data_IF_337964885624
#
_entry.id   IF_337964885624
#
_cell.length_a   1.000
_cell.length_b   1.000
_cell.length_c   1.000
_cell.angle_alpha   90.00
_cell.angle_beta   90.00
_cell.angle_gamma   90.00
#
_symmetry.space_group_name_H-M   'P 1'
#
loop_
_entity.id
_entity.type
_entity.pdbx_description
1 polymer ?
#
# COMPACT_ATOMS: atom_id res chain seq x y z
N UNK A 1 -10.14 -25.30 2.75
CA UNK A 1 -8.94 -24.44 3.16
C UNK A 1 -8.82 -23.47 1.03
N UNK A 2 -8.01 -24.67 0.43
CA UNK A 2 -7.91 -23.71 -0.89
C UNK A 2 -8.80 -23.17 -1.66
N UNK A 3 -10.52 -24.50 -1.88
CA UNK A 3 -11.31 -23.92 -3.10
C UNK A 3 -12.25 -22.44 -2.07
N UNK A 4 -12.34 -22.51 -0.87
CA UNK A 4 -12.34 -21.56 -0.33
C UNK A 4 -11.73 -20.17 -0.24
N UNK A 5 -10.47 -20.13 -0.25
CA UNK A 5 -9.87 -18.89 -0.79
C UNK A 5 -9.72 -18.45 -2.07
N UNK A 6 -9.70 -19.42 -2.83
CA UNK A 6 -9.79 -19.27 -4.26
C UNK A 6 -11.10 -18.85 -4.80
N UNK A 7 -12.06 -18.84 -4.07
CA UNK A 7 -13.38 -18.49 -4.36
C UNK A 7 -14.04 -17.09 -3.62
N UNK A 8 -13.19 -17.49 -2.46
CA UNK A 8 -13.29 -15.29 -1.78
C UNK A 8 -12.45 -14.17 -2.38
N UNK A 9 -11.11 -14.87 -3.21
CA UNK A 9 -10.37 -13.52 -3.32
C UNK A 9 -10.57 -13.46 -5.59
N UNK A 10 -11.40 -14.77 -6.08
CA UNK A 10 -11.70 -14.18 -6.92
C UNK A 10 -13.27 -13.30 -6.90
N UNK A 11 -14.18 -13.44 -6.57
CA UNK A 11 -15.08 -12.94 -6.00
C UNK A 11 -14.55 -11.12 -5.76
N UNK A 12 -13.95 -11.76 -4.32
CA UNK A 12 -13.10 -9.92 -3.95
C UNK A 12 -12.97 -8.96 -5.65
N UNK A 13 -12.05 -9.67 -6.58
CA UNK A 13 -11.57 -8.95 -7.93
C UNK A 13 -12.28 -8.89 -8.80
N UNK A 14 -13.31 -9.70 -8.41
CA UNK A 14 -14.45 -9.48 -9.92
C UNK A 14 -15.22 -8.12 -8.98
N UNK A 15 -15.40 -7.99 -8.07
CA UNK A 15 -16.12 -6.51 -7.17
C UNK A 15 -15.16 -5.52 -7.07
N UNK A 16 -14.05 -5.90 -7.06
CA UNK A 16 -12.98 -4.32 -6.83
C UNK A 16 -13.30 -4.13 -8.36
N UNK A 17 -13.06 -4.70 -9.44
CA UNK A 17 -12.83 -4.64 -11.11
C UNK A 17 -14.05 -3.75 -11.17
N UNK A 18 -15.40 -4.08 -11.07
CA UNK A 18 -16.57 -3.63 -11.36
C UNK A 18 -16.44 -1.90 -10.39
N UNK A 19 -16.28 -2.37 -9.32
CA UNK A 19 -16.63 -1.00 -8.72
C UNK A 19 -15.23 -0.23 -9.09
N UNK A 20 -14.16 -0.03 -9.46
CA UNK A 20 -13.25 0.41 -10.60
C UNK A 20 -13.87 0.82 -11.93
N UNK A 21 -14.30 0.24 -12.64
CA UNK A 21 -14.79 -0.06 -13.25
C UNK A 21 -16.39 1.28 -13.64
N UNK A 22 -16.80 0.98 -12.47
CA UNK A 22 -17.85 2.35 -12.17
C UNK A 22 -17.34 3.31 -11.77
N UNK A 23 -16.54 3.54 -11.27
CA UNK A 23 -16.07 4.67 -10.56
C UNK A 23 -15.18 5.29 -11.89
N UNK A 24 -14.72 4.75 -12.97
CA UNK A 24 -13.89 5.61 -14.12
C UNK A 24 -15.19 5.87 -14.79
N UNK A 25 -16.17 5.04 -15.28
CA UNK A 25 -17.84 5.74 -15.67
C UNK A 25 -18.15 6.34 -15.62
N UNK A 26 -18.81 6.60 -14.52
CA UNK A 26 -19.79 7.61 -13.29
C UNK A 26 -18.36 8.59 -13.35
N UNK A 27 -17.04 8.89 -13.38
CA UNK A 27 -15.98 9.68 -12.67
C UNK A 27 -16.88 9.86 -11.01
N UNK A 28 -17.31 9.06 -10.45
CA UNK A 28 -17.31 9.09 -8.76
C UNK A 28 -16.31 8.51 -7.95
N UNK A 29 -15.43 8.71 -7.48
CA UNK A 29 -14.11 8.61 -6.91
C UNK A 29 -14.69 7.47 -5.88
N UNK A 30 -16.12 7.92 -5.28
CA UNK A 30 -16.58 6.89 -3.78
C UNK A 30 -16.76 5.33 -3.86
N UNK A 31 -16.92 4.77 -5.22
CA UNK A 31 -16.82 3.52 -5.59
C UNK A 31 -14.88 2.81 -5.56
N UNK A 32 -14.40 3.50 -5.88
CA UNK A 32 -12.67 3.14 -5.72
C UNK A 32 -12.44 3.04 -4.06
N UNK A 33 -13.23 3.83 -3.56
CA UNK A 33 -12.85 3.83 -1.59
C UNK A 33 -13.98 2.87 -1.34
N UNK A 34 -14.71 2.45 -1.99
CA UNK A 34 -15.60 1.27 -1.46
C UNK A 34 -14.96 0.10 -1.76
N UNK A 35 -13.89 -0.16 -3.15
CA UNK A 35 -13.07 -1.40 -3.57
C UNK A 35 -11.84 -1.22 -2.56
N UNK A 36 -11.46 -0.22 -2.21
CA UNK A 36 -10.63 -0.32 -1.20
C UNK A 36 -11.03 -0.85 0.20
N UNK A 37 -12.31 -0.52 0.67
CA UNK A 37 -12.96 -0.79 2.34
C UNK A 37 -13.23 -2.19 1.90
N UNK A 38 -13.84 -2.74 0.35
CA UNK A 38 -14.34 -3.92 0.39
C UNK A 38 -12.78 -5.31 0.43
N UNK A 39 -11.68 -4.59 -0.22
CA UNK A 39 -10.44 -5.50 0.14
C UNK A 39 -10.26 -5.54 1.48
N UNK A 40 -9.93 -4.60 2.73
CA UNK A 40 -9.72 -4.18 3.87
C UNK A 40 -10.51 -5.10 4.92
N UNK A 41 -11.89 -5.31 4.38
CA UNK A 41 -12.63 -6.02 5.18
C UNK A 41 -12.57 -7.39 5.00
N UNK A 42 -12.41 -8.11 3.65
CA UNK A 42 -11.96 -9.80 3.73
C UNK A 42 -10.86 -9.65 4.55
N UNK A 43 -9.55 -8.74 3.97
CA UNK A 43 -8.03 -8.45 4.54
C UNK A 43 -8.29 -8.84 6.06
N UNK A 44 -9.03 -8.47 6.57
CA UNK A 44 -9.56 -7.97 8.10
C UNK A 44 -9.08 -9.19 8.69
N UNK A 45 -10.49 -9.93 8.28
CA UNK A 45 -10.83 -11.39 8.78
C UNK A 45 -10.11 -12.37 7.84
N UNK A 46 -8.74 -12.16 7.26
CA UNK A 46 -8.33 -13.18 7.13
C UNK A 46 -7.55 -14.19 7.47
N UNK A 47 -7.35 -15.62 7.84
CA UNK A 47 -6.36 -15.93 8.76
C UNK A 47 -5.50 -16.77 8.39
N UNK A 48 -4.41 -17.09 8.32
CA UNK A 48 -3.03 -17.72 7.84
C UNK A 48 -2.98 -17.37 6.63
N UNK A 49 -3.23 -16.34 5.86
CA UNK A 49 -2.97 -15.91 4.40
C UNK A 49 -1.78 -15.25 4.29
N UNK A 50 -1.08 -15.96 3.71
CA UNK A 50 0.36 -15.07 3.73
C UNK A 50 1.73 -15.74 4.48
N UNK A 51 2.38 -15.74 4.47
CA UNK A 51 3.94 -16.40 5.30
C UNK A 51 3.88 -15.55 7.13
N UNK A 52 3.73 -14.41 6.79
CA UNK A 52 4.37 -13.74 7.34
C UNK A 52 2.84 -13.13 8.54
N UNK A 53 2.12 -13.95 8.29
CA UNK A 53 0.85 -13.79 8.57
C UNK A 53 0.72 -13.92 10.45
N UNK A 54 1.13 -15.00 10.80
CA UNK A 54 1.62 -14.78 12.38
C UNK A 54 2.45 -14.26 12.96
N UNK A 55 3.58 -14.03 11.87
CA UNK A 55 4.35 -13.44 12.58
C UNK A 55 3.75 -11.59 13.01
N UNK A 56 3.06 -11.19 12.13
CA UNK A 56 2.33 -10.26 12.32
C UNK A 56 1.16 -10.56 13.91
N UNK A 57 0.38 -11.47 13.25
CA UNK A 57 -0.10 -11.25 14.60
C UNK A 57 0.45 -11.55 15.94
N UNK A 58 1.44 -12.01 16.16
CA UNK A 58 2.19 -12.29 16.79
C UNK A 58 3.20 -11.09 17.46
N UNK A 59 3.37 -9.89 16.71
CA UNK A 59 3.80 -8.79 16.75
C UNK A 59 2.88 -8.05 17.24
N UNK A 60 1.38 -7.78 16.69
CA UNK A 60 0.32 -7.05 17.66
C UNK A 60 0.31 -7.86 18.92
N UNK A 61 -0.01 -9.16 19.35
CA UNK A 61 -0.09 -9.30 20.63
C UNK A 61 1.28 -9.04 21.88
N UNK A 62 2.18 -9.11 20.94
CA UNK A 62 3.46 -8.22 21.56
C UNK A 62 3.03 -6.92 22.80
N UNK A 63 2.69 -6.11 21.40
CA UNK A 63 2.16 -4.81 21.63
C UNK A 63 0.86 -4.42 22.83
N UNK A 64 -0.02 -5.95 23.21
CA UNK A 64 -0.99 -6.01 24.33
C UNK A 64 -0.20 -6.50 25.21
N UNK A 65 0.93 -6.85 25.05
CA UNK A 65 1.80 -7.62 26.60
C UNK A 65 2.65 -6.62 26.95
N UNK A 66 2.71 -5.83 26.05
CA UNK A 66 3.73 -4.34 26.66
C UNK A 66 5.41 -4.82 26.56
N UNK A 67 5.75 -6.07 25.71
CA UNK A 67 7.00 -6.76 25.56
C UNK A 67 7.29 -5.87 24.41
N UNK A 68 9.20 -6.28 24.56
CA UNK A 68 9.94 -5.52 23.55
C UNK A 68 9.26 -5.86 21.90
N UNK A 69 9.85 -4.61 21.37
CA UNK A 69 8.94 -4.47 20.23
C UNK A 69 10.47 -4.28 18.47
N UNK A 70 10.77 -5.01 18.55
CA UNK A 70 11.86 -5.42 16.69
C UNK A 70 10.99 -4.56 15.74
N UNK A 71 10.61 -3.53 15.58
CA UNK A 71 10.07 -3.14 14.30
C UNK A 71 9.80 -1.55 14.39
N UNK A 72 10.17 -1.14 12.94
CA UNK A 72 10.12 0.04 12.29
C UNK A 72 9.16 1.33 13.43
N UNK A 73 9.46 2.18 14.34
CA UNK A 73 9.40 3.05 14.76
C UNK A 73 7.16 4.00 14.22
N UNK A 74 6.97 3.50 12.74
CA UNK A 74 5.74 4.02 12.42
C UNK A 74 4.77 3.11 12.61
N UNK A 75 5.36 1.49 12.44
CA UNK A 75 4.60 0.65 12.60
C UNK A 75 4.19 0.08 13.35
N UNK A 76 5.02 0.36 14.82
CA UNK A 76 4.92 0.32 15.78
C UNK A 76 4.12 1.08 16.68
N UNK A 77 4.08 2.22 16.21
CA UNK A 77 2.68 3.20 16.89
C UNK A 77 1.16 3.07 15.99
N UNK A 78 1.58 2.58 14.92
CA UNK A 78 0.02 2.18 14.47
C UNK A 78 -0.32 0.97 15.27
N UNK A 79 0.28 -0.12 15.74
CA UNK A 79 -0.35 -1.09 16.65
C UNK A 79 -0.58 -0.79 17.79
N UNK A 80 -0.05 0.45 18.66
CA UNK A 80 0.05 0.96 19.70
C UNK A 80 -1.77 1.51 19.77
N UNK A 81 -2.04 2.60 18.75
CA UNK A 81 -2.88 3.21 18.46
C UNK A 81 -4.23 1.95 18.36
N UNK A 82 -4.09 1.20 17.45
CA UNK A 82 -5.19 -0.07 17.60
C UNK A 82 -5.28 -0.27 18.94
N UNK A 83 -4.26 -0.83 19.11
CA UNK A 83 -4.49 -1.08 20.49
C UNK A 83 -5.23 -0.32 21.18
N UNK A 84 -4.39 1.16 21.90
CA UNK A 84 -5.22 1.77 22.44
C UNK A 84 -6.85 2.44 22.47
N UNK A 85 -7.12 1.84 21.05
CA UNK A 85 -8.53 2.42 20.96
C UNK A 85 -9.60 1.08 21.18
N UNK A 86 -8.92 -0.57 21.76
CA UNK A 86 -9.57 -1.41 21.99
C UNK A 86 -9.89 -2.59 20.89
N UNK A 87 -9.35 -2.12 19.48
CA UNK A 87 -9.60 -3.08 18.53
C UNK A 87 -8.62 -3.81 18.53
N UNK A 88 -8.80 -5.19 18.15
CA UNK A 88 -7.98 -6.66 17.96
C UNK A 88 -7.29 -6.71 16.58
N UNK A 89 -6.95 -7.92 16.78
CA UNK A 89 -6.04 -8.12 14.89
C UNK A 89 -6.58 -8.02 13.82
N UNK A 90 -7.73 -8.43 13.94
CA UNK A 90 -8.99 -8.02 12.33
C UNK A 90 -8.87 -6.77 12.15
N UNK A 91 -9.30 -5.71 13.07
CA UNK A 91 -8.95 -4.26 12.48
C UNK A 91 -7.47 -4.34 12.70
N UNK A 92 -6.60 -4.58 13.21
CA UNK A 92 -5.06 -4.31 12.69
C UNK A 92 -5.10 -5.17 10.85
N UNK A 93 -5.41 -6.16 10.60
CA UNK A 93 -5.28 -6.44 9.35
C UNK A 93 -6.04 -5.98 8.63
N UNK A 94 -7.29 -4.86 8.75
CA UNK A 94 -7.84 -4.58 7.78
C UNK A 94 -7.23 -3.12 7.64
N UNK A 95 -6.51 -2.48 8.75
CA UNK A 95 -6.48 -1.06 8.28
C UNK A 95 -5.20 -1.66 8.08
N UNK A 96 -3.85 -2.12 8.05
CA UNK A 96 -2.42 -2.14 7.16
C UNK A 96 -3.08 -2.46 5.73
N UNK A 97 -4.23 -3.36 5.55
CA UNK A 97 -4.67 -3.19 4.18
C UNK A 97 -5.00 -2.46 3.24
N UNK A 98 -5.97 -1.36 3.95
CA UNK A 98 -6.63 -0.11 3.59
C UNK A 98 -5.76 0.63 3.67
N UNK A 99 -4.77 1.34 4.12
CA UNK A 99 -4.00 2.59 4.27
C UNK A 99 -2.73 2.82 3.14
N UNK A 100 -1.94 1.22 2.61
CA UNK A 100 -1.14 1.17 1.60
C UNK A 100 -2.39 1.73 -0.07
N UNK A 101 -2.97 0.32 0.08
CA UNK A 101 -4.19 0.45 -0.86
C UNK A 101 -5.15 2.13 -1.18
N UNK A 102 -5.40 2.72 -0.24
CA UNK A 102 -5.90 3.80 -0.18
C UNK A 102 -4.95 4.86 -1.03
N UNK A 103 -3.51 5.08 -0.46
CA UNK A 103 -2.90 5.90 -1.12
C UNK A 103 -2.50 5.82 -2.18
N UNK A 104 -2.04 4.30 -2.90
CA UNK A 104 -1.88 3.62 -3.85
C UNK A 104 -2.86 4.40 -5.16
N UNK A 105 -4.02 4.16 -4.35
CA UNK A 105 -5.38 4.54 -5.27
C UNK A 105 -5.42 6.10 -5.42
N UNK A 106 -5.21 6.61 -4.43
CA UNK A 106 -5.73 8.25 -4.28
C UNK A 106 -4.38 8.40 -4.87
N UNK A 107 -3.42 8.35 -5.44
CA UNK A 107 -2.31 8.48 -6.39
C UNK A 107 -2.77 9.14 -7.38
N UNK A 108 -3.65 7.80 -8.25
CA UNK A 108 -4.50 8.02 -9.40
C UNK A 108 -5.86 8.90 -9.33
N UNK A 109 -6.40 9.13 -8.46
CA UNK A 109 -7.57 10.08 -8.25
C UNK A 109 -8.05 10.94 -9.28
N UNK A 110 -7.29 11.69 -9.64
CA UNK A 110 -7.16 12.65 -10.94
C UNK A 110 -7.30 11.93 -12.20
N UNK A 111 -7.16 10.33 -12.40
CA UNK A 111 -6.83 9.81 -13.65
C UNK A 111 -7.97 8.83 -13.80
N UNK A 112 -9.47 8.98 -13.86
CA UNK A 112 -10.09 7.37 -14.34
C UNK A 112 -10.14 6.75 -14.92
N UNK A 113 -9.45 6.99 -16.28
CA UNK A 113 -8.75 5.73 -17.02
C UNK A 113 -8.05 4.93 -16.51
N UNK A 114 -7.05 5.60 -15.33
CA UNK A 114 -6.59 4.55 -14.52
C UNK A 114 -6.53 3.64 -13.47
N UNK A 115 -8.11 3.65 -13.15
CA UNK A 115 -8.45 3.04 -12.24
C UNK A 115 -8.90 1.65 -12.04
N UNK A 116 -9.41 0.93 -13.00
CA UNK A 116 -8.78 -0.64 -13.87
C UNK A 116 -7.97 -0.70 -13.55
N UNK A 117 -7.04 -0.32 -14.51
CA UNK A 117 -5.40 -0.81 -14.45
C UNK A 117 -5.19 -1.13 -13.21
N UNK A 118 -5.24 0.08 -12.29
CA UNK A 118 -4.56 -0.20 -11.35
C UNK A 118 -4.91 -1.09 -9.99
N UNK A 119 -6.54 -1.39 -10.11
CA UNK A 119 -6.97 -2.62 -9.59
C UNK A 119 -6.80 -3.59 -10.23
N UNK A 120 -6.34 -4.09 -11.42
CA UNK A 120 -6.38 -5.35 -11.87
C UNK A 120 -4.80 -5.42 -11.91
N UNK A 121 -3.98 -4.37 -11.80
CA UNK A 121 -2.09 -4.91 -11.28
C UNK A 121 -2.82 -5.46 -9.85
N UNK A 122 -3.10 -4.32 -8.85
CA UNK A 122 -2.92 -4.93 -7.90
C UNK A 122 -3.48 -6.39 -7.29
N UNK A 123 -4.43 -7.02 -7.84
CA UNK A 123 -5.28 -7.94 -7.21
C UNK A 123 -4.88 -8.92 -8.20
N UNK A 124 -4.08 -8.94 -9.77
CA UNK A 124 -3.87 -9.91 -10.66
C UNK A 124 -2.40 -10.51 -10.75
N UNK A 125 -1.64 -9.57 -10.51
CA UNK A 125 -0.02 -9.64 -10.95
C UNK A 125 0.96 -9.27 -9.64
N UNK A 126 1.02 -8.09 -8.65
CA UNK A 126 1.61 -7.15 -8.01
C UNK A 126 1.91 -7.32 -6.57
N UNK A 127 0.78 -7.25 -6.32
CA UNK A 127 0.46 -6.15 -4.76
C UNK A 127 -0.43 -6.97 -3.51
N UNK A 128 -1.67 -7.76 -3.89
CA UNK A 128 -1.96 -8.26 -3.22
C UNK A 128 -1.37 -9.12 -2.14
N UNK A 129 -0.41 -10.12 -2.97
CA UNK A 129 0.55 -10.87 -1.88
C UNK A 129 1.50 -10.40 -1.38
N UNK A 130 2.17 -8.98 -1.83
CA UNK A 130 2.73 -8.44 -0.93
C UNK A 130 1.95 -7.71 0.34
N UNK A 131 0.60 -7.23 0.14
CA UNK A 131 0.00 -6.80 1.48
C UNK A 131 -0.12 -7.81 2.24
N UNK A 132 0.03 -8.83 1.85
CA UNK A 132 -0.31 -10.31 2.95
C UNK A 132 0.72 -10.75 3.95
N UNK A 133 1.76 -10.33 3.23
CA UNK A 133 3.53 -11.12 3.16
C UNK A 133 4.45 -9.21 3.97
N UNK A 134 4.69 -8.51 3.33
CA UNK A 134 5.40 -7.29 3.33
C UNK A 134 5.01 -6.16 3.75
N UNK A 135 3.78 -6.28 4.49
CA UNK A 135 2.95 -4.99 5.09
C UNK A 135 3.63 -3.45 4.92
N UNK A 136 4.50 -3.55 5.68
CA UNK A 136 5.90 -2.57 5.80
C UNK A 136 5.89 -2.28 4.53
N UNK A 137 6.87 -2.78 3.54
CA UNK A 137 7.14 -2.53 2.81
C UNK A 137 5.70 -2.04 2.06
N UNK A 138 4.92 -2.31 1.60
CA UNK A 138 3.54 -2.25 1.29
C UNK A 138 3.01 -0.58 2.00
N UNK A 139 3.43 -0.36 2.70
CA UNK A 139 3.27 0.81 3.28
C UNK A 139 4.21 2.22 2.75
N UNK A 140 5.59 1.68 2.66
CA UNK A 140 6.27 2.78 2.15
C UNK A 140 6.40 2.52 0.73
N UNK A 141 5.80 1.82 0.12
CA UNK A 141 5.43 2.04 -1.48
C UNK A 141 3.96 2.72 -2.11
N UNK A 142 3.15 2.88 -0.99
CA UNK A 142 1.67 3.36 -0.75
C UNK A 142 2.21 5.23 -0.63
N UNK A 143 3.22 5.47 0.46
CA UNK A 143 3.57 6.47 0.61
C UNK A 143 4.26 7.01 -0.36
N UNK A 144 5.48 6.60 -1.04
CA UNK A 144 5.57 6.79 -2.47
C UNK A 144 4.94 6.81 -3.51
N UNK A 145 4.08 6.28 -4.10
CA UNK A 145 3.03 6.45 -4.91
C UNK A 145 2.43 8.04 -4.55
N UNK A 146 2.09 8.64 -3.75
CA UNK A 146 1.39 9.45 -3.17
C UNK A 146 2.44 10.78 -3.55
N UNK A 147 3.61 10.56 -3.31
CA UNK A 147 4.57 11.64 -3.27
C UNK A 147 5.10 11.59 -4.82
N UNK A 148 4.89 11.07 -5.59
CA UNK A 148 5.06 11.46 -7.29
C UNK A 148 4.29 12.65 -7.37
N UNK A 149 3.16 13.13 -6.91
CA UNK A 149 2.55 13.76 -7.63
C UNK A 149 3.00 15.30 -6.94
N UNK A 150 3.26 15.93 -5.72
CA UNK A 150 4.48 16.77 -5.33
C UNK A 150 5.11 16.33 -5.98
N UNK A 151 6.10 16.11 -6.18
CA UNK A 151 7.25 15.86 -7.17
C UNK A 151 7.33 16.71 -8.84
N UNK A 152 5.98 16.15 -9.46
CA UNK A 152 5.67 16.50 -10.50
C UNK A 152 5.26 18.04 -10.62
N UNK A 153 4.93 18.86 -9.44
CA UNK A 153 4.18 19.52 -9.44
C UNK A 153 5.23 20.40 -8.92
N UNK A 154 6.70 19.97 -8.77
CA UNK A 154 7.89 20.73 -8.45
C UNK A 154 7.40 21.08 -6.59
N UNK A 155 6.90 20.26 -5.65
CA UNK A 155 6.85 20.33 -4.44
C UNK A 155 7.81 19.72 -3.91
N UNK A 156 8.93 19.91 -4.31
CA UNK A 156 10.01 18.84 -3.50
C UNK A 156 10.04 18.30 -2.24
N UNK A 157 9.71 19.48 -1.06
CA UNK A 157 9.35 19.15 0.20
C UNK A 157 8.32 18.24 0.59
N UNK A 158 7.24 18.38 -0.19
CA UNK A 158 6.09 17.87 0.30
C UNK A 158 6.51 16.32 0.03
N UNK A 159 7.58 16.00 -1.45
CA UNK A 159 7.87 14.72 -1.67
C UNK A 159 8.50 14.28 -0.56
N UNK A 160 9.33 15.06 0.35
CA UNK A 160 10.65 14.43 1.01
C UNK A 160 9.85 14.19 2.11
N UNK A 161 8.71 15.27 2.27
CA UNK A 161 8.04 15.13 3.91
C UNK A 161 7.03 13.56 3.98
N UNK A 162 7.07 12.93 2.67
CA UNK A 162 6.47 11.88 2.10
C UNK A 162 7.13 10.27 2.16
N UNK A 163 8.45 10.85 1.32
CA UNK A 163 9.55 9.76 2.25
C UNK A 163 9.77 9.46 3.30
N UNK A 164 10.10 10.73 4.01
CA UNK A 164 10.06 10.25 5.61
C UNK A 164 9.28 9.73 6.26
N UNK A 165 7.78 9.86 6.15
CA UNK A 165 6.52 8.82 6.82
C UNK A 165 6.83 7.68 6.14
N UNK A 166 7.66 7.40 4.93
CA UNK A 166 7.57 6.21 4.29
C UNK A 166 8.61 5.28 4.89
N UNK A 167 9.70 6.19 5.19
CA UNK A 167 11.04 5.56 5.93
C UNK A 167 10.69 5.09 7.36
N UNK A 168 9.65 5.97 8.11
CA UNK A 168 8.82 5.20 9.56
C UNK A 168 8.13 4.17 9.46
N UNK A 169 7.88 3.35 8.32
CA UNK A 169 7.25 2.08 8.37
C UNK A 169 8.75 0.93 7.57
N UNK A 170 9.33 1.70 6.89
CA UNK A 170 10.38 0.92 6.80
C UNK A 170 11.30 1.55 5.73
N UNK A 171 12.87 1.33 6.72
CA UNK A 171 13.92 1.82 6.43
C UNK A 171 14.33 1.49 4.85
N UNK A 172 13.95 0.77 3.99
CA UNK A 172 14.74 0.80 2.44
C UNK A 172 13.85 1.91 2.08
N UNK A 173 13.18 2.83 2.27
CA UNK A 173 12.16 3.91 2.16
C UNK A 173 13.44 4.70 1.71
N UNK A 174 14.70 4.90 2.33
CA UNK A 174 15.41 6.28 2.20
C UNK A 174 16.16 5.78 1.14
N UNK A 175 16.42 5.26 0.13
CA UNK A 175 16.59 5.14 -1.11
C UNK A 175 15.82 5.88 -2.26
N UNK A 176 14.58 5.88 -1.93
CA UNK A 176 13.78 6.98 -2.77
C UNK A 176 14.36 7.78 -2.57
N UNK A 177 15.01 8.53 -1.76
CA UNK A 177 15.67 10.07 -1.80
C UNK A 177 15.97 10.70 -2.63
N UNK A 178 16.56 9.52 -3.60
CA UNK A 178 17.74 9.49 -5.24
C UNK A 178 16.81 9.86 -5.97
N UNK A 179 15.43 9.99 -6.30
CA UNK A 179 14.49 10.09 -6.73
C UNK A 179 14.33 11.58 -7.79
N UNK A 180 14.12 12.46 -6.42
CA UNK A 180 14.13 13.68 -7.23
C UNK A 180 15.48 14.31 -7.61
N UNK A 181 16.46 14.10 -6.92
CA UNK A 181 17.87 14.17 -8.16
C UNK A 181 17.91 14.00 -9.64
N UNK A 182 17.12 12.67 -9.88
CA UNK A 182 17.43 11.77 -10.83
C UNK A 182 15.96 12.92 -11.85
N UNK A 183 15.29 13.57 -11.17
CA UNK A 183 13.85 13.79 -11.99
C UNK A 183 14.34 14.94 -12.56
N UNK A 184 15.36 16.01 -10.78
CA UNK A 184 15.75 17.29 -11.24
C UNK A 184 16.91 17.34 -12.68
N UNK A 185 17.54 16.69 -12.25
CA UNK A 185 18.68 16.45 -13.79
C UNK A 185 17.82 16.10 -15.04
N UNK A 186 16.44 16.68 -15.22
CA UNK A 186 16.14 16.35 -16.51
C UNK A 186 16.43 15.23 -17.21
N UNK A 187 16.82 13.70 -16.42
CA UNK A 187 17.37 12.94 -17.05
C UNK A 187 15.87 12.19 -16.67
N UNK A 188 14.24 12.61 -16.48
CA UNK A 188 13.49 12.23 -16.30
C UNK A 188 12.50 11.47 -17.80
N UNK A 189 12.81 11.93 -18.91
CA UNK A 189 13.03 11.23 -20.33
C UNK A 189 13.94 10.28 -20.38
N UNK A 190 15.11 10.35 -20.22
CA UNK A 190 16.17 9.39 -20.51
C UNK A 190 15.95 8.13 -19.68
N UNK A 191 15.65 8.21 -18.33
CA UNK A 191 15.25 6.94 -17.59
C UNK A 191 14.31 6.48 -17.50
N UNK A 192 13.06 7.06 -18.28
CA UNK A 192 11.78 6.45 -18.52
C UNK A 192 12.09 5.59 -19.75
N UNK A 193 12.83 5.83 -21.16
CA UNK A 193 13.27 5.56 -22.16
C UNK A 193 14.48 4.28 -22.29
N UNK A 194 15.52 4.78 -21.19
CA UNK A 194 16.41 3.29 -20.91
C UNK A 194 16.26 2.38 -19.86
N UNK A 195 15.87 1.13 -19.85
CA UNK A 195 15.90 0.06 -19.44
C UNK A 195 17.53 -0.54 -18.38
N UNK A 196 18.55 -0.27 -19.21
CA UNK A 196 19.94 0.36 -18.76
C UNK A 196 20.08 1.32 -17.43
N UNK A 197 19.95 2.47 -17.82
CA UNK A 197 19.82 3.32 -16.35
C UNK A 197 18.78 3.21 -15.48
N UNK A 198 17.57 2.41 -15.52
CA UNK A 198 16.97 1.77 -14.43
C UNK A 198 17.27 0.34 -13.59
N UNK A 199 18.71 0.00 -14.16
CA UNK A 199 19.06 -1.19 -13.73
C UNK A 199 20.26 -1.13 -13.00
N UNK A 200 20.91 0.12 -13.13
CA UNK A 200 22.19 0.80 -12.51
C UNK A 200 21.84 1.40 -11.01
N UNK A 201 20.52 1.70 -10.95
CA UNK A 201 19.90 2.04 -9.48
C UNK A 201 19.57 1.22 -8.39
N UNK A 202 19.16 -0.33 -8.81
CA UNK A 202 18.49 -1.44 -8.46
C UNK A 202 20.05 -2.30 -8.11
#
# INVERSE_FOLDING_TARGET
MLLQSFIVYSSLTAVMLILAWQAGRSKDWSFMLLAVLAFSVIFGYRYGVGRDFFMYQHMFNKVLEGLDRDCEWGFEQLMLLIHQIGWGETFFFAITSFIPLYLVVRAVKDEPDMYVPVIAVFMLYAFWQPTANVVRQVFAFGFFAVSIKPLQQQKWLLHYALIAIAFLFHKSALALVIVYPIYALNRYEAYIKDVGSQLIIF
#
